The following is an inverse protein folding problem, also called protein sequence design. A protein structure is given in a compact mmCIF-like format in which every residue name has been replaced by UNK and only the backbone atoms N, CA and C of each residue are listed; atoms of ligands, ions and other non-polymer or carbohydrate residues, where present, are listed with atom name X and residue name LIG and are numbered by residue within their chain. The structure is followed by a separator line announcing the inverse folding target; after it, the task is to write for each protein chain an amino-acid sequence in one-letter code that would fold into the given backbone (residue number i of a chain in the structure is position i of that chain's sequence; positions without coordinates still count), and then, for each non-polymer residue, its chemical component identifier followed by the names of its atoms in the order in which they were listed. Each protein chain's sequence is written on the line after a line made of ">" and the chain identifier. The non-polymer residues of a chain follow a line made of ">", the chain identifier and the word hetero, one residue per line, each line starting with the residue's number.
data_IF_761450980136
#
_entry.id   IF_761450980136
#
_cell.length_a   1.000
_cell.length_b   1.000
_cell.length_c   1.000
_cell.angle_alpha   90.00
_cell.angle_beta   90.00
_cell.angle_gamma   90.00
#
_symmetry.space_group_name_H-M   'P 1'
#
loop_
_entity.id
_entity.type
_entity.pdbx_description
1 polymer ?
#
# COMPACT_ATOMS: atom_id res chain seq x y z
N UNK A 1 11.90 -30.27 -4.35
CA UNK A 1 10.99 -28.89 -4.32
C UNK A 1 10.16 -28.23 -5.38
N UNK A 2 9.01 -27.15 -4.82
CA UNK A 2 8.80 -26.25 -6.42
C UNK A 2 8.35 -25.16 -5.81
N UNK A 3 8.49 -24.82 -6.92
CA UNK A 3 8.29 -23.45 -6.99
C UNK A 3 7.00 -23.15 -8.40
N UNK A 4 6.26 -22.57 -7.94
CA UNK A 4 4.62 -21.95 -8.84
C UNK A 4 4.79 -20.23 -8.40
N UNK A 5 4.60 -19.69 -9.72
CA UNK A 5 5.00 -18.22 -10.24
C UNK A 5 3.70 -17.79 -10.56
N UNK A 6 3.03 -17.08 -10.31
CA UNK A 6 1.22 -16.56 -10.28
C UNK A 6 1.68 -14.91 -10.71
N UNK A 7 1.07 -14.91 -12.06
CA UNK A 7 0.77 -13.17 -12.44
C UNK A 7 -0.45 -12.50 -12.47
N UNK A 8 -0.40 -11.30 -12.05
CA UNK A 8 -2.00 -9.94 -12.28
C UNK A 8 -1.26 -9.26 -12.71
N UNK A 9 -2.43 -9.22 -13.96
CA UNK A 9 -2.71 -8.21 -14.73
C UNK A 9 -3.03 -6.66 -13.99
N UNK A 10 -2.49 -5.70 -14.25
CA UNK A 10 -2.77 -4.72 -13.53
C UNK A 10 -3.40 -3.70 -14.63
N UNK A 11 -3.67 -4.22 -15.52
CA UNK A 11 -3.69 -3.20 -16.83
C UNK A 11 -2.28 -2.09 -17.21
N UNK A 12 -2.42 -1.76 -18.29
CA UNK A 12 -1.09 -1.05 -18.87
C UNK A 12 0.08 -1.50 -19.35
N UNK A 13 -0.40 -2.95 -19.52
CA UNK A 13 0.80 -4.39 -19.57
C UNK A 13 1.64 -4.34 -18.63
N UNK A 14 1.03 -3.92 -17.54
CA UNK A 14 2.06 -3.97 -16.15
C UNK A 14 1.33 -5.35 -15.47
N UNK A 15 2.27 -6.30 -14.76
CA UNK A 15 2.23 -7.24 -14.09
C UNK A 15 2.95 -7.05 -12.50
N UNK A 16 1.94 -7.52 -11.46
CA UNK A 16 2.38 -7.77 -10.44
C UNK A 16 2.58 -9.30 -10.05
N UNK A 17 3.80 -9.74 -9.63
CA UNK A 17 4.19 -11.34 -9.66
C UNK A 17 4.06 -12.02 -8.11
N UNK A 18 3.96 -12.73 -7.66
CA UNK A 18 3.34 -13.86 -6.39
C UNK A 18 4.57 -15.00 -6.64
N UNK A 19 5.37 -15.49 -5.52
CA UNK A 19 5.98 -16.77 -5.75
C UNK A 19 5.47 -17.46 -4.38
N UNK A 20 5.07 -18.70 -5.04
CA UNK A 20 4.57 -20.08 -3.64
C UNK A 20 5.88 -20.99 -3.48
N UNK A 21 6.83 -21.18 -2.63
CA UNK A 21 7.63 -22.24 -2.69
C UNK A 21 7.13 -23.15 -2.12
N UNK A 22 7.06 -24.48 -2.34
CA UNK A 22 7.21 -25.99 -1.28
C UNK A 22 8.58 -26.45 -1.19
N UNK A 23 8.62 -27.27 0.33
CA UNK A 23 9.64 -28.35 0.12
C UNK A 23 10.80 -27.55 -0.43
N UNK A 24 11.69 -26.46 -0.54
CA UNK A 24 12.29 -25.77 -1.06
C UNK A 24 13.46 -25.76 -0.04
N UNK A 25 14.76 -25.88 -0.28
CA UNK A 25 15.81 -26.24 0.78
C UNK A 25 16.43 -24.52 0.79
N UNK A 26 16.27 -24.12 2.31
CA UNK A 26 16.60 -23.04 2.94
C UNK A 26 15.15 -21.98 2.60
N UNK A 27 14.09 -22.28 2.23
CA UNK A 27 12.57 -21.79 2.13
C UNK A 27 11.90 -21.91 3.21
N UNK A 28 11.49 -21.50 4.13
CA UNK A 28 10.62 -21.77 5.16
C UNK A 28 9.17 -22.30 4.38
N UNK A 29 8.30 -23.20 5.01
CA UNK A 29 6.99 -23.56 4.40
C UNK A 29 6.05 -22.31 4.71
N UNK A 30 6.24 -21.74 5.92
CA UNK A 30 5.63 -21.05 6.80
C UNK A 30 6.24 -19.39 7.06
N UNK A 31 6.06 -18.40 6.68
CA UNK A 31 6.93 -16.90 6.58
C UNK A 31 5.32 -16.29 6.35
N UNK A 32 5.75 -14.88 7.48
CA UNK A 32 5.12 -13.72 8.07
C UNK A 32 5.56 -12.41 6.16
N UNK A 33 4.10 -12.77 5.25
CA UNK A 33 4.46 -12.04 4.07
C UNK A 33 4.76 -10.36 4.53
N UNK A 34 4.34 -10.15 5.62
CA UNK A 34 3.88 -8.99 6.18
C UNK A 34 4.94 -8.01 6.30
N UNK A 35 5.56 -7.46 5.21
CA UNK A 35 7.32 -6.63 5.18
C UNK A 35 6.83 -5.50 6.73
N UNK A 36 5.77 -4.37 6.97
CA UNK A 36 5.82 -3.64 7.73
C UNK A 36 5.75 -4.61 9.18
N UNK A 37 5.05 -5.74 9.26
CA UNK A 37 5.21 -6.22 10.52
C UNK A 37 6.48 -6.82 10.37
N UNK A 38 7.90 -7.10 9.86
CA UNK A 38 8.62 -8.02 9.86
C UNK A 38 9.60 -6.64 10.23
N UNK A 39 9.36 -5.45 9.66
CA UNK A 39 10.09 -3.86 10.01
C UNK A 39 9.72 -3.53 11.34
N UNK A 40 8.48 -3.62 11.56
CA UNK A 40 7.99 -3.08 13.32
C UNK A 40 7.44 -2.27 13.07
N UNK A 41 6.85 -1.30 11.24
CA UNK A 41 6.05 -0.52 11.64
C UNK A 41 4.73 -0.78 11.23
N UNK A 42 3.84 0.72 11.40
CA UNK A 42 2.51 0.01 10.77
C UNK A 42 1.93 -0.15 9.49
N UNK A 43 0.74 -0.79 9.13
CA UNK A 43 0.70 -1.25 7.56
C UNK A 43 0.48 0.11 6.68
N UNK A 44 0.34 0.76 6.91
CA UNK A 44 0.22 2.05 5.68
C UNK A 44 2.09 2.54 5.48
N UNK A 45 2.88 2.02 6.10
CA UNK A 45 4.25 2.67 5.53
C UNK A 45 4.66 1.92 4.38
N UNK A 46 4.23 0.63 3.91
CA UNK A 46 4.65 -0.05 3.16
C UNK A 46 3.27 -1.00 1.90
N UNK A 47 2.81 -0.15 0.80
CA UNK A 47 1.71 -1.00 0.20
C UNK A 47 1.38 -0.50 -0.91
N UNK A 48 0.84 -1.02 -1.50
CA UNK A 48 0.77 -1.09 -2.75
C UNK A 48 -0.54 -0.58 -3.53
N UNK A 49 -0.44 0.58 -3.96
CA UNK A 49 -1.36 1.30 -5.14
C UNK A 49 -1.97 0.77 -6.33
N UNK A 50 -3.19 0.94 -6.50
CA UNK A 50 -3.58 0.55 -7.91
C UNK A 50 -5.02 1.57 -8.35
N UNK A 51 -4.33 2.19 -9.25
CA UNK A 51 -5.70 2.74 -10.51
C UNK A 51 -6.79 2.70 -10.20
N UNK A 52 -7.88 3.15 -9.49
CA UNK A 52 -9.79 2.59 -10.17
C UNK A 52 -10.10 3.71 -11.20
N UNK A 53 -9.98 4.34 -11.62
CA UNK A 53 -9.92 5.09 -12.54
C UNK A 53 -10.63 6.48 -12.04
N UNK A 54 -11.63 6.25 -11.45
CA UNK A 54 -12.47 7.21 -11.28
C UNK A 54 -13.11 6.94 -9.89
N UNK A 55 -14.16 8.02 -9.18
CA UNK A 55 -14.13 8.06 -8.26
C UNK A 55 -15.93 6.78 -7.86
N UNK A 56 -16.56 6.65 -8.84
CA UNK A 56 -17.77 6.00 -9.39
C UNK A 56 -16.86 4.55 -9.29
N UNK A 57 -15.98 4.11 -10.00
CA UNK A 57 -14.96 2.90 -9.90
C UNK A 57 -14.34 2.30 -8.93
N UNK A 58 -13.57 3.69 -8.08
CA UNK A 58 -13.36 3.03 -6.63
C UNK A 58 -14.60 2.83 -5.42
N UNK A 59 -15.73 3.32 -5.68
CA UNK A 59 -16.85 2.99 -4.87
C UNK A 59 -16.97 1.28 -4.92
N UNK A 60 -17.55 1.08 -6.81
CA UNK A 60 -17.43 0.08 -7.47
C UNK A 60 -17.12 -0.88 -7.16
N UNK A 61 -15.97 -0.49 -6.57
CA UNK A 61 -14.39 -1.79 -6.53
C UNK A 61 -14.43 -2.27 -4.62
N UNK A 62 -14.95 -1.22 -4.36
CA UNK A 62 -14.97 -0.93 -3.08
C UNK A 62 -16.13 -1.85 -2.55
N UNK A 63 -16.94 -2.29 -2.63
CA UNK A 63 -18.31 -2.53 -2.90
C UNK A 63 -18.19 -4.27 -3.34
N UNK A 64 -17.42 -4.37 -4.34
CA UNK A 64 -17.14 -5.85 -5.38
C UNK A 64 -16.74 -6.36 -4.08
N UNK A 65 -15.45 -5.80 -2.95
CA UNK A 65 -14.83 -6.63 -1.84
C UNK A 65 -15.65 -6.60 -0.89
N UNK A 66 -16.33 -5.86 -0.71
CA UNK A 66 -17.46 -6.36 0.84
C UNK A 66 -17.39 -7.31 0.69
N UNK A 67 -18.76 -7.43 -1.02
CA UNK A 67 -19.42 -8.81 -1.28
C UNK A 67 -18.57 -10.00 -1.56
N UNK A 68 -17.13 -9.89 -1.54
CA UNK A 68 -16.23 -10.91 -1.59
C UNK A 68 -16.21 -11.22 -0.10
N UNK A 69 -16.42 -10.71 1.08
CA UNK A 69 -15.77 -10.90 2.34
C UNK A 69 -14.99 -9.97 2.51
N UNK A 70 -14.52 -8.79 2.35
CA UNK A 70 -13.00 -8.44 2.26
C UNK A 70 -13.33 -7.52 3.02
N UNK A 71 -12.38 -7.66 4.43
CA UNK A 71 -12.70 -6.11 5.36
C UNK A 71 -11.56 -4.90 4.47
N UNK A 72 -12.56 -4.01 3.93
CA UNK A 72 -12.44 -2.66 3.32
C UNK A 72 -12.45 -1.13 4.08
N UNK A 73 -11.84 -0.43 4.05
CA UNK A 73 -12.15 0.71 4.91
C UNK A 73 -13.00 1.68 4.22
N UNK A 74 -13.88 2.41 5.26
CA UNK A 74 -14.18 3.25 3.77
C UNK A 74 -12.93 4.57 2.95
N UNK A 75 -13.70 5.53 2.47
CA UNK A 75 -13.11 5.92 1.33
C UNK A 75 -12.40 7.10 2.27
N UNK A 76 -10.91 7.21 2.21
CA UNK A 76 -10.37 8.00 2.79
C UNK A 76 -10.16 9.37 1.25
N UNK A 77 -9.96 10.72 1.49
CA UNK A 77 -9.97 11.66 1.02
C UNK A 77 -8.68 12.17 1.40
N UNK A 78 -7.45 12.42 0.53
CA UNK A 78 -5.91 12.80 0.61
C UNK A 78 -5.81 14.08 -0.25
N UNK A 79 -7.21 14.85 -0.55
CA UNK A 79 -7.44 16.03 -1.24
C UNK A 79 -6.74 15.64 -2.59
N UNK A 80 -5.71 15.48 -2.82
CA UNK A 80 -5.52 15.07 -4.54
C UNK A 80 -6.06 13.54 -5.27
N UNK A 81 -6.27 13.09 -4.03
CA UNK A 81 -7.00 11.47 -4.80
C UNK A 81 -7.84 10.67 -3.48
N UNK A 82 -9.11 9.98 -3.73
CA UNK A 82 -9.14 9.29 -2.89
C UNK A 82 -9.23 7.45 -3.20
N UNK A 83 -8.91 7.05 -1.87
CA UNK A 83 -8.46 5.44 -1.42
C UNK A 83 -9.26 5.05 -0.37
N UNK A 84 -9.30 3.72 -0.97
CA UNK A 84 -9.66 2.49 -0.26
C UNK A 84 -8.87 1.71 0.35
N UNK A 85 -8.59 1.21 1.53
CA UNK A 85 -7.61 0.23 2.11
C UNK A 85 -8.37 -0.93 2.46
N UNK A 86 -7.25 -2.32 2.15
CA UNK A 86 -7.92 -3.79 2.41
C UNK A 86 -6.48 -4.10 2.72
N UNK A 87 -6.63 -5.61 2.97
CA UNK A 87 -5.41 -6.43 3.43
C UNK A 87 -5.58 -7.85 2.00
N UNK A 88 -4.07 -8.32 1.26
CA UNK A 88 -4.10 -9.28 0.74
C UNK A 88 -4.42 -10.61 1.68
N UNK A 89 -4.81 -12.00 1.40
CA UNK A 89 -4.50 -13.01 2.40
C UNK A 89 -2.90 -13.10 2.79
N UNK A 90 -2.10 -12.78 2.69
CA UNK A 90 -0.72 -12.83 3.38
C UNK A 90 -0.79 -11.43 4.21
N UNK A 91 -1.81 -10.61 4.70
CA UNK A 91 -1.78 -9.23 5.27
C UNK A 91 -0.87 -8.31 5.02
N UNK A 92 -0.27 -8.48 3.60
CA UNK A 92 -0.01 -7.00 2.60
C UNK A 92 -0.96 -6.21 2.64
N UNK A 93 -0.58 -4.62 2.84
CA UNK A 93 -1.28 -3.43 2.59
C UNK A 93 -1.93 -3.67 1.26
N UNK A 94 -3.26 -3.14 1.16
CA UNK A 94 -3.31 -2.89 -0.42
C UNK A 94 -3.91 -1.87 -0.65
N UNK A 95 -4.20 -0.96 -1.64
CA UNK A 95 -4.57 0.40 -2.20
C UNK A 95 -5.40 0.52 -3.14
N UNK A 96 -6.66 0.59 -3.56
CA UNK A 96 -7.41 1.43 -4.54
C UNK A 96 -7.14 2.71 -4.41
N UNK A 97 -7.01 3.58 -5.69
CA UNK A 97 -7.27 4.77 -5.44
C UNK A 97 -7.37 5.47 -7.02
N UNK A 98 -7.67 6.48 -6.87
CA UNK A 98 -8.25 7.48 -7.78
C UNK A 98 -7.79 9.14 -7.72
N UNK A 99 -7.20 9.50 -8.57
CA UNK A 99 -7.25 11.06 -8.95
C UNK A 99 -8.71 11.69 -8.79
N UNK A 100 -8.11 12.59 -7.96
CA UNK A 100 -9.15 13.76 -8.05
C UNK A 100 -8.99 14.85 -8.70
N UNK A 101 -7.70 15.65 -8.29
CA UNK A 101 -7.08 16.43 -9.49
C UNK A 101 -5.53 16.00 -9.96
N UNK A 102 -4.91 16.77 -10.72
CA UNK A 102 -3.36 16.63 -11.09
C UNK A 102 -2.33 16.72 -9.76
N UNK A 103 -1.42 16.04 -9.63
CA UNK A 103 -0.67 16.24 -8.58
C UNK A 103 0.11 17.28 -8.77
N UNK A 104 0.42 18.54 -8.02
CA UNK A 104 1.30 19.49 -8.21
C UNK A 104 2.48 19.49 -7.45
N UNK A 105 2.98 20.87 -7.81
CA UNK A 105 4.65 21.05 -6.90
C UNK A 105 3.94 20.91 -5.63
N UNK A 106 2.80 21.44 -4.88
CA UNK A 106 2.51 22.17 -3.81
C UNK A 106 2.11 20.61 -2.54
N UNK A 107 2.22 19.47 -3.58
CA UNK A 107 1.64 18.32 -2.60
C UNK A 107 2.78 17.41 -2.93
N UNK A 108 4.00 17.87 -3.82
CA UNK A 108 5.26 17.60 -2.90
C UNK A 108 6.01 17.53 -1.92
N UNK A 109 5.42 18.82 -1.20
CA UNK A 109 6.16 19.85 -0.19
C UNK A 109 5.25 19.15 1.14
N UNK A 110 5.92 17.77 1.64
CA UNK A 110 5.07 17.54 2.55
C UNK A 110 5.65 17.16 3.76
N UNK A 111 7.12 18.29 4.05
CA UNK A 111 7.69 18.56 5.15
C UNK A 111 6.68 18.90 6.21
N UNK A 112 5.91 19.60 6.34
CA UNK A 112 5.10 20.43 7.30
C UNK A 112 3.95 19.70 7.91
N UNK A 113 3.70 19.06 7.04
CA UNK A 113 2.74 18.07 6.97
C UNK A 113 3.35 16.74 7.68
N UNK A 114 4.25 16.39 7.37
CA UNK A 114 5.06 15.22 7.85
C UNK A 114 5.27 15.63 9.55
N UNK A 115 5.99 16.57 9.55
CA UNK A 115 5.87 17.00 10.74
C UNK A 115 4.69 17.31 11.77
N UNK A 116 3.69 17.78 11.47
CA UNK A 116 2.82 17.73 12.31
C UNK A 116 2.27 16.32 12.55
N UNK A 117 2.23 15.18 11.39
CA UNK A 117 1.75 14.18 11.73
C UNK A 117 2.19 13.11 12.23
N UNK A 118 3.95 13.45 12.48
CA UNK A 118 4.76 12.93 13.54
C UNK A 118 4.41 13.26 14.87
N UNK A 119 4.14 14.53 14.90
CA UNK A 119 3.82 15.10 16.31
C UNK A 119 3.00 14.91 17.05
N UNK A 120 2.01 14.37 15.86
CA UNK A 120 0.36 13.74 16.75
C UNK A 120 0.66 12.39 16.32
N UNK A 121 0.87 11.54 16.65
CA UNK A 121 1.37 10.30 16.49
C UNK A 121 2.31 10.35 17.85
N UNK A 122 2.52 10.90 18.58
CA UNK A 122 4.03 11.25 19.35
C UNK A 122 5.24 10.44 19.22
N UNK A 123 5.57 10.43 18.02
CA UNK A 123 7.08 10.08 17.10
C UNK A 123 8.19 11.13 17.29
N UNK A 124 8.19 12.04 17.91
CA UNK A 124 9.29 13.16 18.15
C UNK A 124 10.64 12.68 18.64
N UNK A 125 10.74 11.51 19.01
CA UNK A 125 11.91 11.02 19.02
C UNK A 125 12.82 10.62 18.07
N UNK A 126 11.90 10.14 17.00
CA UNK A 126 12.43 9.48 15.52
C UNK A 126 13.52 10.52 14.51
N UNK A 127 14.32 11.23 15.17
CA UNK A 127 14.99 12.28 14.60
C UNK A 127 15.81 11.73 13.63
N UNK A 128 15.87 10.30 13.64
CA UNK A 128 17.03 9.10 12.70
C UNK A 128 15.62 8.47 11.31
N UNK A 129 14.98 9.35 11.19
CA UNK A 129 13.83 8.58 10.05
C UNK A 129 13.88 9.79 9.05
N UNK A 130 14.88 10.83 9.41
CA UNK A 130 14.96 11.81 8.19
C UNK A 130 15.67 11.37 6.82
N UNK A 131 15.32 10.83 6.06
CA UNK A 131 15.61 10.94 4.57
C UNK A 131 17.08 11.71 4.26
N UNK A 132 18.11 11.20 4.08
CA UNK A 132 19.21 11.64 3.58
C UNK A 132 19.52 11.18 2.05
N UNK A 133 18.22 11.81 1.22
CA UNK A 133 18.83 11.75 0.11
C UNK A 133 19.30 13.37 -0.13
N UNK A 134 20.98 13.34 -0.89
CA UNK A 134 20.80 14.72 -0.80
C UNK A 134 19.86 15.33 -2.70
N UNK A 135 20.54 16.38 -2.04
CA UNK A 135 19.37 17.15 -3.23
C UNK A 135 20.19 16.75 -4.72
N UNK A 136 19.88 16.65 -5.69
CA UNK A 136 20.06 16.39 -7.05
C UNK A 136 20.41 17.36 -7.53
#
# INVERSE_FOLDING_TARGET
>A
GQIRHIFFDTGRDQLIAFMEARNVPGVPMEYDSGINRGLGVPSAFYHFAFEAGTEAGLEAKRQELLAKGVAVSEVTDHDWAKSIYFKDPNGMQMEFCCLTREFGSEDAVMTERFEASIKALGLEDTTTLVSTNPPK
#
